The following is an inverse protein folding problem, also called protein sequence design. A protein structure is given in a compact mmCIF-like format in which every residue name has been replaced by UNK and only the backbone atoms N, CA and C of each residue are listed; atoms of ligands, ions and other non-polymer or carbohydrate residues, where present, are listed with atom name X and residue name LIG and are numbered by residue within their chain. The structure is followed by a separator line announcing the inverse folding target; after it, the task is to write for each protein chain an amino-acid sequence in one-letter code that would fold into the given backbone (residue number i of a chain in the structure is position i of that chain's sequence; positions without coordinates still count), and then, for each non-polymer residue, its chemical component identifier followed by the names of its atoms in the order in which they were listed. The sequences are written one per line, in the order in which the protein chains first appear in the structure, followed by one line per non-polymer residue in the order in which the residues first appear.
data_IF_963987497625
#
_entry.id   IF_963987497625
#
_cell.length_a   1.000
_cell.length_b   1.000
_cell.length_c   1.000
_cell.angle_alpha   90.00
_cell.angle_beta   90.00
_cell.angle_gamma   90.00
#
_symmetry.space_group_name_H-M   'P 1'
#
loop_
_entity.id
_entity.type
_entity.pdbx_description
1 polymer ?
#
# COMPACT_ATOMS: atom_id res chain seq x y z
N UNK A 1 11.88 -6.19 -17.19
CA UNK A 1 12.40 -5.03 -16.03
C UNK A 1 12.80 -3.90 -16.51
N UNK A 2 13.63 -3.57 -17.83
CA UNK A 2 14.36 -2.44 -17.67
C UNK A 2 13.92 -1.07 -17.64
N UNK A 3 12.12 -1.19 -18.76
CA UNK A 3 11.47 -0.14 -19.18
C UNK A 3 10.74 0.54 -18.08
N UNK A 4 10.10 -0.68 -17.07
CA UNK A 4 9.06 -0.06 -16.40
C UNK A 4 9.91 0.43 -14.75
N UNK A 5 11.08 0.15 -14.86
CA UNK A 5 11.70 0.73 -13.88
C UNK A 5 12.62 2.18 -14.05
N UNK A 6 13.04 2.13 -15.30
CA UNK A 6 13.43 3.55 -15.54
C UNK A 6 12.39 4.64 -15.42
N UNK A 7 10.95 4.16 -16.38
CA UNK A 7 9.58 5.63 -15.69
C UNK A 7 9.52 5.44 -14.35
N UNK A 8 9.73 4.27 -12.96
CA UNK A 8 9.59 4.55 -11.83
C UNK A 8 10.61 5.84 -11.04
N UNK A 9 12.39 5.41 -12.05
CA UNK A 9 13.25 6.30 -12.03
C UNK A 9 12.99 7.79 -12.33
N UNK A 10 12.32 7.96 -13.48
CA UNK A 10 12.08 8.99 -14.13
C UNK A 10 10.99 9.82 -13.62
N UNK A 11 10.17 9.33 -12.82
CA UNK A 11 8.69 9.42 -11.68
C UNK A 11 9.44 10.21 -10.20
N UNK A 12 10.51 9.74 -10.15
CA UNK A 12 10.74 10.07 -8.42
C UNK A 12 10.38 8.76 -7.62
N UNK A 13 9.54 8.16 -8.38
CA UNK A 13 8.83 6.81 -7.37
C UNK A 13 9.48 6.51 -5.82
N UNK A 14 8.65 6.40 -4.70
CA UNK A 14 9.64 5.96 -3.27
C UNK A 14 10.31 4.52 -3.78
N UNK A 15 11.10 4.48 -2.91
CA UNK A 15 12.16 2.85 -2.89
C UNK A 15 11.32 2.08 -2.37
N UNK A 16 10.39 2.23 -1.02
CA UNK A 16 9.74 1.06 -1.04
C UNK A 16 8.82 0.65 -1.54
N UNK A 17 7.94 1.78 -2.74
CA UNK A 17 7.36 0.91 -3.96
C UNK A 17 7.87 -0.16 -4.66
N UNK A 18 9.43 0.18 -5.48
CA UNK A 18 10.09 -0.98 -5.88
C UNK A 18 11.07 -1.71 -4.82
N UNK A 19 11.36 -1.57 -3.74
CA UNK A 19 11.37 -2.72 -2.97
C UNK A 19 11.13 -4.03 -2.96
N UNK A 20 9.82 -3.80 -2.66
CA UNK A 20 8.85 -5.55 -2.92
C UNK A 20 8.73 -6.01 -4.25
N UNK A 21 8.66 -5.44 -5.25
CA UNK A 21 8.53 -6.54 -6.87
C UNK A 21 9.55 -6.36 -7.47
N UNK A 22 10.51 -6.35 -7.11
CA UNK A 22 12.37 -6.17 -7.93
C UNK A 22 11.97 -8.01 -8.36
N UNK A 23 11.95 -9.12 -7.75
CA UNK A 23 11.77 -10.30 -7.90
C UNK A 23 10.43 -10.72 -9.31
N UNK A 24 9.53 -10.37 -9.22
CA UNK A 24 8.47 -10.23 -9.88
C UNK A 24 8.46 -9.75 -11.24
N UNK A 25 8.99 -8.31 -11.46
CA UNK A 25 9.52 -7.52 -12.15
C UNK A 25 10.89 -7.95 -13.02
N UNK A 26 11.38 -8.83 -12.56
CA UNK A 26 12.50 -9.36 -13.19
C UNK A 26 11.93 -10.72 -14.13
N UNK A 27 10.80 -11.35 -13.36
CA UNK A 27 10.18 -12.87 -13.69
C UNK A 27 9.10 -12.40 -14.55
N UNK A 28 8.56 -11.05 -15.35
CA UNK A 28 7.87 -10.13 -16.34
C UNK A 28 6.73 -10.66 -15.82
N UNK A 29 6.48 -10.75 -14.34
CA UNK A 29 5.18 -10.95 -13.79
C UNK A 29 4.30 -9.69 -13.27
N UNK A 30 3.97 -9.00 -14.12
CA UNK A 30 2.96 -7.69 -13.75
C UNK A 30 2.15 -8.16 -12.68
N UNK A 31 1.67 -8.99 -12.28
CA UNK A 31 0.18 -9.09 -11.49
C UNK A 31 1.16 -9.03 -10.37
N UNK A 32 2.00 -10.10 -9.98
CA UNK A 32 2.33 -10.82 -9.09
C UNK A 32 3.43 -9.42 -8.41
N UNK A 33 4.01 -8.71 -9.15
CA UNK A 33 4.49 -7.06 -9.22
C UNK A 33 3.90 -6.01 -8.61
N UNK A 34 2.71 -5.71 -8.63
CA UNK A 34 1.51 -5.14 -8.26
C UNK A 34 1.20 -5.47 -7.25
N UNK A 35 0.78 -6.83 -6.68
CA UNK A 35 0.45 -7.72 -5.46
C UNK A 35 1.75 -7.73 -4.87
N UNK A 36 2.38 -7.85 -4.89
CA UNK A 36 3.98 -7.63 -4.14
C UNK A 36 4.17 -5.81 -3.47
N UNK A 37 4.49 -5.35 -4.12
CA UNK A 37 4.30 -3.73 -3.67
C UNK A 37 3.04 -3.42 -3.06
N UNK A 38 1.57 -3.91 -3.31
CA UNK A 38 0.68 -3.81 -1.71
C UNK A 38 1.11 -4.81 -0.67
N UNK A 39 1.58 -5.71 -1.02
CA UNK A 39 1.60 -6.29 0.33
C UNK A 39 2.84 -5.38 1.13
N UNK A 40 4.00 -4.97 0.42
CA UNK A 40 4.84 -3.93 1.09
C UNK A 40 4.12 -2.84 1.66
N UNK A 41 3.50 -2.17 1.09
CA UNK A 41 2.48 -0.95 1.90
C UNK A 41 1.76 -1.30 3.30
N UNK A 42 1.66 -2.54 3.64
CA UNK A 42 0.74 -3.32 4.52
C UNK A 42 1.52 -3.76 5.60
N UNK A 43 3.37 -3.95 5.02
CA UNK A 43 4.06 -4.85 5.97
C UNK A 43 4.42 -3.11 6.65
N UNK A 44 4.88 -2.56 5.53
CA UNK A 44 5.34 -1.19 6.65
C UNK A 44 4.21 -0.54 7.46
N UNK A 45 2.83 -0.83 7.03
CA UNK A 45 1.77 -0.14 8.29
C UNK A 45 2.10 -1.31 9.52
N UNK A 46 2.26 -2.39 9.57
CA UNK A 46 2.64 -3.45 10.92
C UNK A 46 3.88 -2.99 11.15
N UNK A 47 5.35 -2.77 10.73
CA UNK A 47 6.27 -2.06 11.15
C UNK A 47 6.14 -0.71 11.86
N UNK A 48 4.95 -0.33 11.18
CA UNK A 48 4.93 1.17 12.38
C UNK A 48 4.06 1.21 13.19
N UNK A 49 3.04 0.32 13.33
CA UNK A 49 2.12 0.46 14.17
C UNK A 49 2.17 -0.87 15.14
N UNK A 50 2.73 -1.53 15.11
CA UNK A 50 2.98 -2.51 16.07
C UNK A 50 1.82 -4.10 15.51
N UNK A 51 0.74 -3.52 15.35
CA UNK A 51 -0.61 -4.55 14.39
C UNK A 51 0.31 -5.53 14.21
N UNK A 52 -0.94 -6.86 14.55
CA UNK A 52 -0.39 -7.99 13.68
C UNK A 52 -1.53 -8.27 12.67
N UNK A 53 -2.42 -7.47 12.34
CA UNK A 53 -3.89 -7.49 11.32
C UNK A 53 -3.59 -7.29 10.21
N UNK A 54 -4.55 -7.69 9.17
CA UNK A 54 -4.16 -7.60 7.80
C UNK A 54 -5.71 -6.69 7.47
N UNK A 55 -5.14 -6.33 6.06
CA UNK A 55 -5.82 -5.61 5.18
C UNK A 55 -7.04 -4.14 5.85
N UNK A 56 -7.89 -4.61 5.31
CA UNK A 56 -8.98 -3.18 5.71
C UNK A 56 -9.22 -3.15 7.48
N UNK A 57 -9.29 -4.28 8.10
CA UNK A 57 -8.91 -4.38 9.09
C UNK A 57 -7.91 -3.84 9.90
N UNK A 58 -6.55 -3.64 9.62
CA UNK A 58 -5.79 -3.25 9.95
C UNK A 58 -5.55 -1.88 9.57
N UNK A 59 -5.74 -1.63 8.29
CA UNK A 59 -6.08 -0.06 8.25
C UNK A 59 -7.04 0.34 9.24
N UNK A 60 -8.41 0.37 9.50
CA UNK A 60 -9.27 0.61 10.97
C UNK A 60 -8.73 0.99 11.74
N UNK A 61 -8.00 -0.44 12.19
CA UNK A 61 -7.14 -0.32 13.95
C UNK A 61 -6.67 0.36 13.88
N UNK A 62 -5.30 0.73 13.09
CA UNK A 62 -4.33 1.88 13.24
C UNK A 62 -4.46 3.21 12.95
N UNK A 63 -5.53 3.44 11.93
CA UNK A 63 -5.48 5.15 11.18
C UNK A 63 -6.69 5.75 11.57
N UNK A 64 -8.02 4.56 12.13
CA UNK A 64 -9.57 5.35 12.39
C UNK A 64 -9.06 6.24 13.67
N UNK A 65 -9.94 7.23 14.00
CA UNK A 65 -9.80 8.40 14.90
C UNK A 65 -11.01 8.76 15.27
N UNK A 66 -12.43 8.18 14.91
CA UNK A 66 -13.61 8.46 15.04
C UNK A 66 -14.66 7.94 16.71
N UNK A 67 -13.95 6.74 17.39
CA UNK A 67 -14.14 6.45 18.61
C UNK A 67 -12.59 6.17 19.54
N UNK A 68 -11.23 6.34 19.03
CA UNK A 68 -10.11 6.52 20.35
C UNK A 68 -9.35 7.32 18.98
N UNK A 69 -8.06 7.25 19.46
CA UNK A 69 -6.99 8.15 19.39
C UNK A 69 -6.09 7.01 18.47
N UNK A 70 -5.91 7.42 17.28
CA UNK A 70 -5.45 6.61 15.85
C UNK A 70 -4.06 6.06 16.35
N UNK A 71 -3.72 4.55 16.40
CA UNK A 71 -1.82 4.44 16.65
C UNK A 71 -1.51 5.42 15.77
N UNK A 72 -1.71 5.04 14.60
CA UNK A 72 -1.04 6.13 13.32
C UNK A 72 -1.73 7.27 13.25
N UNK A 73 -1.17 8.91 13.07
CA UNK A 73 -2.04 9.70 12.77
C UNK A 73 -0.69 10.83 11.60
N UNK A 74 -1.49 11.33 10.64
CA UNK A 74 -0.78 12.43 9.47
C UNK A 74 -0.04 13.74 10.24
N UNK A 75 -1.24 13.67 11.04
CA UNK A 75 -1.23 15.35 11.62
C UNK A 75 -1.76 15.36 13.24
N UNK A 76 -2.24 16.78 13.89
CA UNK A 76 -2.99 16.46 15.08
C UNK A 76 -4.72 15.93 14.97
N UNK A 77 -5.06 15.86 13.84
CA UNK A 77 -6.52 15.88 13.94
C UNK A 77 -7.50 16.65 14.21
N UNK A 78 -7.04 17.94 14.64
CA UNK A 78 -7.79 18.99 15.39
C UNK A 78 -8.73 19.48 14.44
N UNK A 79 -8.61 19.85 13.09
CA UNK A 79 -9.28 20.49 12.05
C UNK A 79 -9.79 19.10 10.85
N UNK A 80 -11.39 19.75 10.18
CA UNK A 80 -12.11 19.06 9.31
C UNK A 80 -11.00 18.56 8.42
N UNK A 81 -10.24 19.32 7.94
CA UNK A 81 -8.94 19.07 6.76
C UNK A 81 -7.89 18.09 7.36
N UNK A 82 -7.67 18.31 8.42
CA UNK A 82 -6.90 17.15 8.50
C UNK A 82 -7.42 15.66 9.11
N UNK A 83 -8.71 15.98 9.63
CA UNK A 83 -9.30 14.53 9.17
C UNK A 83 -9.57 14.40 8.20
N UNK A 84 -10.10 14.95 7.40
CA UNK A 84 -10.30 14.34 5.36
C UNK A 84 -9.12 13.98 4.92
N UNK A 85 -8.28 14.58 5.40
CA UNK A 85 -6.53 13.80 4.76
C UNK A 85 -6.19 12.30 5.35
N UNK A 86 -6.65 12.38 6.43
CA UNK A 86 -6.28 11.05 7.26
C UNK A 86 -7.30 10.12 6.69
N UNK A 87 -8.55 10.35 6.62
CA UNK A 87 -9.73 9.51 5.94
C UNK A 87 -9.34 9.01 4.75
N UNK A 88 -8.71 9.97 3.84
CA UNK A 88 -8.52 9.90 2.76
C UNK A 88 -6.92 8.75 2.02
N UNK A 89 -6.53 8.81 2.98
CA UNK A 89 -4.86 7.83 3.02
C UNK A 89 -5.93 6.50 3.64
N UNK A 90 -7.05 6.25 4.62
CA UNK A 90 -7.66 5.12 4.60
C UNK A 90 -7.78 4.58 3.68
N UNK A 91 -9.18 5.18 2.80
CA UNK A 91 -9.48 5.08 1.82
C UNK A 91 -8.75 4.74 0.62
N UNK A 92 -7.70 5.26 0.13
CA UNK A 92 -6.18 4.99 -0.71
C UNK A 92 -5.97 3.50 -0.32
N UNK A 93 -5.37 3.31 1.03
CA UNK A 93 -4.69 2.07 1.54
C UNK A 93 -6.21 0.74 1.24
N UNK A 94 -7.35 0.89 1.46
CA UNK A 94 -8.50 -0.13 1.40
C UNK A 94 -8.48 -0.68 0.15
N UNK A 95 -8.48 0.46 -0.66
CA UNK A 95 -8.69 0.66 -2.40
C UNK A 95 -7.11 -0.09 -2.30
N UNK A 96 -6.76 0.02 -2.21
CA UNK A 96 -4.83 -0.77 -3.03
C UNK A 96 -5.19 -2.26 -2.68
N UNK A 97 -5.14 -2.45 -1.46
CA UNK A 97 -5.87 -3.71 -0.62
C UNK A 97 -6.80 -4.30 -1.38
N UNK A 98 -8.24 -4.36 -1.76
CA UNK A 98 -9.24 -4.43 -2.07
C UNK A 98 -8.67 -4.91 -3.86
N UNK A 99 -8.09 -4.11 -4.59
CA UNK A 99 -7.96 -4.21 -5.88
C UNK A 99 -6.83 -5.26 -6.16
N UNK A 100 -5.75 -5.28 -5.77
CA UNK A 100 -4.22 -5.95 -5.56
C UNK A 100 -3.95 -7.16 -4.70
N UNK A 101 -5.04 -7.34 -3.52
CA UNK A 101 -4.90 -8.53 -2.62
C UNK A 101 -5.69 -9.80 -2.84
N UNK A 102 -4.85 -10.45 -4.06
CA UNK A 102 -5.28 -11.65 -4.15
C UNK A 102 -6.29 -11.85 -4.44
N UNK A 103 -7.48 -11.74 -5.48
CA UNK A 103 -8.58 -11.61 -6.02
C UNK A 103 -8.94 -13.26 -6.33
N UNK A 104 -8.00 -13.98 -6.42
CA UNK A 104 -7.62 -15.21 -7.33
C UNK A 104 -7.73 -16.53 -6.78
N UNK A 105 -7.93 -15.70 -5.12
CA UNK A 105 -7.52 -17.15 -3.79
C UNK A 105 -8.42 -18.23 -4.21
N UNK A 106 -9.74 -17.84 -4.93
CA UNK A 106 -10.33 -18.83 -5.07
C UNK A 106 -10.70 -19.70 -6.25
N UNK A 107 -8.98 -19.04 -7.17
CA UNK A 107 -9.73 -20.13 -8.65
C UNK A 107 -8.25 -20.72 -8.64
N UNK A 108 -8.03 -21.73 -9.13
CA UNK A 108 -7.02 -22.49 -9.32
C UNK A 108 -5.98 -21.90 -10.18
N UNK A 109 -4.75 -22.16 -10.43
CA UNK A 109 -3.33 -21.44 -10.72
C UNK A 109 -3.14 -21.28 -12.33
N UNK A 110 -3.57 -22.36 -13.01
CA UNK A 110 -3.83 -22.89 -14.23
C UNK A 110 -5.14 -21.89 -15.28
N UNK A 111 -6.13 -21.95 -14.34
CA UNK A 111 -6.87 -20.35 -14.71
C UNK A 111 -6.50 -19.23 -14.81
N UNK A 112 -5.39 -18.72 -13.64
CA UNK A 112 -4.74 -17.53 -13.07
C UNK A 112 -4.08 -16.49 -14.01
N UNK A 113 -3.46 -17.28 -14.98
CA UNK A 113 -2.28 -16.93 -16.01
C UNK A 113 -2.48 -16.07 -16.75
N UNK A 114 -3.98 -16.53 -17.30
CA UNK A 114 -5.12 -16.17 -19.19
C UNK A 114 -5.40 -15.11 -18.46
N UNK A 115 -6.37 -14.62 -17.08
CA UNK A 115 -7.62 -14.18 -16.80
C UNK A 115 -6.91 -12.56 -16.08
N UNK A 116 -6.41 -12.23 -15.86
CA UNK A 116 -5.64 -10.84 -15.26
C UNK A 116 -4.39 -10.70 -15.42
N UNK A 117 -4.18 -10.38 -16.90
CA UNK A 117 -3.23 -9.62 -17.61
C UNK A 117 -3.10 -8.58 -17.24
N UNK A 118 -2.03 -7.84 -16.24
CA UNK A 118 -1.96 -6.06 -16.39
C UNK A 118 -1.17 -6.36 -16.75
N UNK A 119 -1.93 -4.83 -18.08
CA UNK A 119 -0.41 -4.14 -18.85
C UNK A 119 0.70 -3.59 -17.88
N UNK A 120 1.81 -3.05 -18.65
CA UNK A 120 2.62 -2.66 -18.58
C UNK A 120 2.42 -1.04 -17.76
N UNK A 121 1.73 -0.63 -18.64
CA UNK A 121 0.77 0.54 -17.84
C UNK A 121 0.84 0.80 -16.65
N UNK A 122 -0.96 -0.10 -16.60
CA UNK A 122 -1.47 -0.31 -15.37
C UNK A 122 -0.70 -0.63 -14.30
N UNK A 123 0.82 -1.46 -14.44
CA UNK A 123 1.69 -1.78 -13.66
C UNK A 123 2.38 -0.24 -13.37
N UNK A 124 2.75 0.21 -13.49
CA UNK A 124 3.32 1.80 -13.60
C UNK A 124 2.43 2.55 -12.48
N UNK A 125 0.89 2.00 -13.18
CA UNK A 125 0.09 3.47 -12.21
C UNK A 125 -0.35 2.89 -11.05
N UNK A 126 -0.19 1.21 -10.49
CA UNK A 126 -0.03 0.85 -9.45
C UNK A 126 0.87 1.03 -8.59
N UNK A 127 2.54 1.48 -9.18
CA UNK A 127 3.35 1.24 -8.78
C UNK A 127 3.64 3.18 -8.11
N UNK A 128 3.35 3.79 -8.85
CA UNK A 128 2.90 5.30 -8.65
C UNK A 128 1.86 5.57 -7.42
N UNK A 129 0.89 4.59 -7.60
CA UNK A 129 0.03 5.14 -6.21
C UNK A 129 0.37 4.51 -4.81
N UNK A 130 1.06 3.27 -4.87
CA UNK A 130 1.65 2.45 -4.49
C UNK A 130 2.75 3.93 -3.49
N UNK A 131 3.73 4.45 -4.52
CA UNK A 131 4.73 5.49 -3.96
C UNK A 131 3.77 6.13 -3.48
N UNK A 132 2.97 7.00 -3.80
CA UNK A 132 1.71 7.94 -3.57
C UNK A 132 1.38 7.91 -1.69
N UNK A 133 1.16 6.40 -1.67
CA UNK A 133 0.57 5.73 -0.12
C UNK A 133 2.09 5.69 0.64
N UNK A 134 3.16 5.24 0.25
CA UNK A 134 4.21 5.71 1.52
C UNK A 134 4.61 7.34 1.70
N UNK A 135 4.81 7.79 0.53
CA UNK A 135 5.20 9.13 1.06
C UNK A 135 3.98 9.80 2.18
N UNK A 136 2.75 9.79 1.88
CA UNK A 136 1.30 9.53 2.91
C UNK A 136 1.65 8.99 4.09
N UNK A 137 2.19 7.69 4.34
CA UNK A 137 2.65 7.42 5.35
C UNK A 137 4.28 7.66 6.06
N UNK A 138 5.26 8.45 5.58
CA UNK A 138 6.39 9.17 5.44
C UNK A 138 5.97 10.39 6.27
N UNK A 139 4.91 10.47 6.33
CA UNK A 139 4.25 12.06 7.41
C UNK A 139 3.69 11.48 8.45
N UNK A 140 3.26 9.66 8.62
CA UNK A 140 2.58 9.45 9.74
C UNK A 140 3.61 9.55 11.00
N UNK A 141 3.05 9.49 11.75
CA UNK A 141 3.90 9.03 13.05
C UNK A 141 2.84 8.07 14.34
N UNK A 142 3.62 7.38 15.26
CA UNK A 142 3.00 6.97 16.26
C UNK A 142 2.46 7.98 17.08
N UNK A 143 0.98 7.87 17.50
CA UNK A 143 -0.05 8.90 18.57
C UNK A 143 0.58 8.49 20.28
N UNK A 144 0.95 7.35 19.93
CA UNK A 144 1.25 6.53 21.58
C UNK A 144 2.44 6.44 21.73
N UNK A 145 3.49 7.18 22.75
CA UNK A 145 4.23 6.85 23.02
C UNK A 145 3.77 5.76 24.17
N UNK A 146 4.79 4.42 23.90
CA UNK A 146 4.39 3.53 25.19
C UNK A 146 4.89 3.67 26.28
N UNK A 147 4.53 4.63 26.80
CA UNK A 147 5.53 5.06 28.63
C UNK A 147 5.43 3.58 29.19
N UNK A 148 7.02 3.00 28.89
CA UNK A 148 7.28 2.12 29.79
C UNK A 148 8.19 2.16 30.33
#
# INVERSE_FOLDING_TARGET
AGRVQRKLVDLDCHSEAIRYCEIELLRRSNFHAASEAVKGVFERIREMSGSGLDGAVLVDDVLSFRSHVPVLAMSMLRTDTERSEQTGLMNLLKGLYGLYRNPLAHEPRLVREDKRAISETELVSVLVTVSLAHHHLDRCWQTSVSDN
#
